data_IF_799171958838
#
_entry.id   IF_799171958838
#
_cell.length_a   1.000
_cell.length_b   1.000
_cell.length_c   1.000
_cell.angle_alpha   90.00
_cell.angle_beta   90.00
_cell.angle_gamma   90.00
#
_symmetry.space_group_name_H-M   'P 1'
#
loop_
_entity.id
_entity.type
_entity.pdbx_description
1 polymer ?
#
# COMPACT_ATOMS: atom_id res chain seq x y z
N UNK A 1 16.93 -8.87 -2.15
CA UNK A 1 16.42 -7.96 -3.06
C UNK A 1 15.56 -7.73 -1.90
N UNK A 2 14.99 -5.80 -2.33
CA UNK A 2 14.11 -5.42 -1.14
C UNK A 2 13.19 -4.98 -1.42
N UNK A 3 11.98 -5.04 -1.07
CA UNK A 3 10.90 -4.88 -1.61
C UNK A 3 9.76 -4.01 0.03
N UNK A 4 8.83 -3.71 -0.89
CA UNK A 4 8.02 -2.51 0.18
C UNK A 4 6.52 -3.07 0.27
N UNK A 5 6.16 -3.53 1.26
CA UNK A 5 4.65 -3.83 1.82
C UNK A 5 3.97 -2.84 2.00
N UNK A 6 2.65 -2.44 1.54
CA UNK A 6 2.08 -1.03 1.88
C UNK A 6 0.44 -1.99 2.07
N UNK A 7 0.21 -1.53 3.33
CA UNK A 7 -0.88 -2.02 4.13
C UNK A 7 -1.77 -0.47 3.76
N UNK A 8 -3.36 -0.63 2.69
CA UNK A 8 -3.89 0.15 3.11
C UNK A 8 -5.11 -0.13 3.27
N UNK A 9 -6.31 0.66 3.46
CA UNK A 9 -7.75 0.29 3.77
C UNK A 9 -8.58 0.98 2.68
N UNK A 10 -9.78 0.68 1.95
CA UNK A 10 -10.46 1.55 1.25
C UNK A 10 -11.57 2.09 2.22
N UNK A 11 -11.84 3.80 1.31
CA UNK A 11 -11.97 4.59 2.62
C UNK A 11 -13.97 4.49 1.98
N UNK A 12 -14.51 3.48 2.87
CA UNK A 12 -15.78 3.17 2.60
C UNK A 12 -16.79 3.77 3.74
N UNK A 13 -17.69 4.49 3.02
CA UNK A 13 -18.28 5.37 4.30
C UNK A 13 -19.71 4.43 4.66
N UNK A 14 -19.52 3.53 5.84
CA UNK A 14 -20.44 2.95 6.67
C UNK A 14 -20.69 1.45 6.51
N UNK A 15 -19.59 0.96 5.85
CA UNK A 15 -18.77 -0.15 5.92
C UNK A 15 -17.90 -0.85 6.03
N UNK A 16 -17.94 -2.33 6.77
CA UNK A 16 -16.16 -2.70 7.01
C UNK A 16 -15.31 -2.60 5.92
N UNK A 17 -14.31 -1.49 6.60
CA UNK A 17 -13.22 -1.47 6.04
C UNK A 17 -12.55 -2.52 5.53
N UNK A 18 -12.08 -2.88 4.71
CA UNK A 18 -11.46 -4.27 4.48
C UNK A 18 -9.92 -3.93 3.51
N UNK A 19 -8.99 -4.10 4.55
CA UNK A 19 -7.71 -4.06 4.70
C UNK A 19 -7.04 -4.82 4.00
N UNK A 20 -5.90 -4.34 3.17
CA UNK A 20 -5.55 -4.91 1.78
C UNK A 20 -3.98 -4.70 2.18
N UNK A 21 -3.48 -5.55 1.45
CA UNK A 21 -1.63 -4.67 1.39
C UNK A 21 -1.01 -5.37 -0.20
N UNK A 22 -0.02 -4.54 -0.18
CA UNK A 22 0.40 -5.01 -1.60
C UNK A 22 2.48 -4.95 -1.52
N UNK A 23 2.63 -5.56 -2.12
CA UNK A 23 4.30 -5.99 -1.91
C UNK A 23 4.72 -5.20 -3.83
N UNK A 24 5.28 -4.56 -3.36
CA UNK A 24 6.33 -3.90 -4.68
C UNK A 24 8.00 -3.75 -4.11
N UNK A 25 8.42 -4.49 -5.66
CA UNK A 25 9.65 -4.25 -5.25
C UNK A 25 10.18 -2.59 -5.74
N UNK A 26 11.32 -2.33 -5.31
CA UNK A 26 12.18 -1.13 -5.94
C UNK A 26 11.05 -0.32 -5.18
N UNK A 27 11.95 0.80 -5.08
CA UNK A 27 11.32 2.39 -4.42
C UNK A 27 11.34 2.83 -5.42
N UNK A 28 11.25 3.25 -6.87
CA UNK A 28 10.36 3.53 -7.86
C UNK A 28 8.84 2.79 -7.50
N UNK A 29 8.52 2.10 -7.65
CA UNK A 29 7.33 1.22 -7.92
C UNK A 29 6.72 1.44 -6.67
N UNK A 30 7.43 1.58 -5.32
CA UNK A 30 6.60 1.97 -3.89
C UNK A 30 5.77 3.37 -4.10
N UNK A 31 7.00 4.35 -4.64
CA UNK A 31 6.59 5.55 -4.95
C UNK A 31 5.29 5.58 -5.92
N UNK A 32 5.45 5.32 -6.86
CA UNK A 32 4.14 5.01 -8.01
C UNK A 32 2.77 4.60 -7.25
N UNK A 33 3.14 3.60 -6.24
CA UNK A 33 1.90 2.87 -5.87
C UNK A 33 1.34 3.32 -4.66
N UNK A 34 2.03 4.19 -3.87
CA UNK A 34 1.79 5.14 -3.15
C UNK A 34 0.73 6.25 -3.58
N UNK A 35 1.16 6.95 -4.54
CA UNK A 35 0.50 7.99 -5.38
C UNK A 35 -0.70 7.48 -6.11
N UNK A 36 -0.44 6.23 -6.38
CA UNK A 36 -2.02 5.40 -7.16
C UNK A 36 -3.09 5.52 -5.81
N UNK A 37 -2.83 4.85 -4.98
CA UNK A 37 -3.39 4.87 -3.76
C UNK A 37 -3.83 5.69 -3.18
N UNK A 38 -3.19 7.15 -3.15
CA UNK A 38 -3.53 8.56 -2.58
C UNK A 38 -4.51 8.95 -3.57
N UNK A 39 -4.58 8.94 -5.09
CA UNK A 39 -5.07 9.43 -5.95
C UNK A 39 -6.57 8.61 -6.10
N UNK A 40 -6.94 7.15 -5.57
CA UNK A 40 -8.07 6.36 -5.32
C UNK A 40 -8.76 6.20 -4.45
N UNK A 41 -7.88 7.68 -3.55
CA UNK A 41 -8.81 7.79 -1.93
C UNK A 41 -8.68 6.51 -1.24
N UNK A 42 -7.51 6.01 -0.96
CA UNK A 42 -7.14 5.08 -0.28
C UNK A 42 -6.38 5.35 1.14
N UNK A 43 -6.70 4.76 1.81
CA UNK A 43 -5.94 5.33 3.68
C UNK A 43 -4.52 4.11 3.84
N UNK A 44 -3.67 4.69 3.40
CA UNK A 44 -2.37 4.20 3.41
C UNK A 44 -2.50 3.93 5.00
N UNK A 45 -2.02 2.85 5.40
CA UNK A 45 -2.18 2.44 6.99
C UNK A 45 -1.06 2.53 7.23
N UNK A 46 0.42 1.48 6.66
CA UNK A 46 1.80 1.54 6.95
C UNK A 46 2.42 1.11 5.56
N UNK A 47 3.75 1.22 5.76
CA UNK A 47 4.33 1.20 4.48
C UNK A 47 5.66 0.35 5.03
N UNK A 48 6.05 -1.17 5.30
CA UNK A 48 6.81 -1.83 5.82
C UNK A 48 8.13 -2.02 5.05
N UNK A 49 9.23 -2.33 4.75
CA UNK A 49 10.43 -3.02 4.22
C UNK A 49 10.20 -4.64 4.57
N UNK A 50 10.71 -4.82 3.87
CA UNK A 50 10.69 -6.45 3.54
C UNK A 50 11.60 -7.12 2.82
N UNK A 51 12.30 -8.10 3.18
CA UNK A 51 13.20 -8.81 2.01
C UNK A 51 13.04 -9.57 1.92
N UNK A 52 12.84 -9.83 0.04
CA UNK A 52 12.28 -10.98 -0.51
C UNK A 52 14.02 -11.99 -1.23
N UNK A 53 13.98 -13.20 -0.44
CA UNK A 53 14.84 -14.09 -1.08
C UNK A 53 14.64 -14.34 -2.31
#
# INVERSE_FOLDING_TARGET
>A
MKAYRITFRNYVVGSDAIERSVTVKGWLRKCITLRSLQRDKKLIVSVDKVDIQ
#
